data_IF_153697593245
#
_entry.id   IF_153697593245
#
_cell.length_a   1.000
_cell.length_b   1.000
_cell.length_c   1.000
_cell.angle_alpha   90.00
_cell.angle_beta   90.00
_cell.angle_gamma   90.00
#
_symmetry.space_group_name_H-M   'P 1'
#
loop_
_entity.id
_entity.type
_entity.pdbx_description
1 polymer ?
#
# COMPACT_ATOMS: atom_id res chain seq x y z
N UNK A 1 53.95 31.71 36.88
CA UNK A 1 54.23 33.01 37.19
C UNK A 1 52.33 33.48 36.19
N UNK A 2 51.49 34.23 36.86
CA UNK A 2 50.34 34.31 35.60
C UNK A 2 49.16 33.54 35.57
N UNK A 3 48.74 33.67 36.54
CA UNK A 3 46.98 32.71 36.27
C UNK A 3 45.94 34.18 35.66
N UNK A 4 45.94 33.44 34.58
CA UNK A 4 44.27 34.05 34.08
C UNK A 4 43.46 33.65 34.59
N UNK A 5 42.33 34.39 34.99
CA UNK A 5 40.83 34.05 35.65
C UNK A 5 40.22 34.48 34.66
N UNK A 6 39.45 33.28 33.93
CA UNK A 6 38.27 33.48 32.90
C UNK A 6 37.07 33.27 34.26
N UNK A 7 36.43 34.24 33.98
CA UNK A 7 35.30 35.15 34.63
C UNK A 7 33.55 34.07 33.98
N UNK A 8 32.97 33.75 34.17
CA UNK A 8 31.89 33.08 33.66
C UNK A 8 31.07 33.82 34.06
N UNK A 9 30.51 34.69 33.04
CA UNK A 9 29.06 35.70 33.04
C UNK A 9 28.05 34.62 33.48
N UNK A 10 27.24 34.30 34.16
CA UNK A 10 26.15 33.82 34.82
C UNK A 10 25.12 34.80 33.81
N UNK A 11 24.59 34.36 32.69
CA UNK A 11 23.00 35.01 32.16
C UNK A 11 21.63 34.55 33.15
N UNK A 12 21.30 35.07 33.97
CA UNK A 12 20.09 34.72 34.05
C UNK A 12 18.80 34.48 33.59
N UNK A 13 18.61 33.13 33.58
CA UNK A 13 17.34 33.24 32.02
C UNK A 13 16.10 33.16 32.80
N UNK A 14 15.43 34.18 32.92
CA UNK A 14 13.78 34.49 33.62
C UNK A 14 13.11 33.36 32.97
N UNK A 15 12.99 32.53 33.53
CA UNK A 15 11.67 31.54 33.32
C UNK A 15 10.39 32.12 33.02
N UNK A 16 9.23 32.86 32.28
CA UNK A 16 8.73 33.72 32.18
C UNK A 16 7.75 32.05 32.62
N UNK A 17 6.83 31.72 33.56
CA UNK A 17 5.68 30.38 33.87
C UNK A 17 4.19 31.48 32.86
N UNK A 18 4.12 30.67 31.71
CA UNK A 18 2.95 31.25 31.16
C UNK A 18 2.03 30.07 31.31
N UNK A 19 1.28 30.36 32.40
CA UNK A 19 -0.09 29.63 32.85
C UNK A 19 -0.57 29.32 31.76
N UNK A 20 -0.75 28.10 30.95
CA UNK A 20 -1.50 28.01 29.96
C UNK A 20 -3.56 27.43 29.86
N UNK A 21 -3.79 29.08 30.54
CA UNK A 21 -5.08 28.36 30.43
C UNK A 21 -5.63 27.30 29.88
N UNK A 22 -6.27 25.91 30.58
CA UNK A 22 -6.97 24.60 29.94
C UNK A 22 -7.73 25.39 29.08
N UNK A 23 -7.94 25.20 27.93
CA UNK A 23 -8.98 25.73 26.82
C UNK A 23 -9.92 24.43 27.61
N UNK A 24 -11.11 24.28 27.97
CA UNK A 24 -12.26 23.76 27.68
C UNK A 24 -12.63 22.90 26.65
N UNK A 25 -12.82 21.47 26.70
CA UNK A 25 -12.73 21.12 25.23
C UNK A 25 -14.10 21.35 24.94
N UNK A 26 -13.53 21.72 23.51
CA UNK A 26 -14.95 22.19 22.54
C UNK A 26 -15.49 21.52 22.29
N UNK A 27 -16.97 20.99 22.68
CA UNK A 27 -17.71 20.07 22.04
C UNK A 27 -17.82 20.72 21.06
N UNK A 28 -17.40 20.75 20.02
CA UNK A 28 -18.24 20.75 18.84
C UNK A 28 -18.26 19.10 18.45
N UNK A 29 -19.76 18.82 18.28
CA UNK A 29 -20.18 17.90 17.72
C UNK A 29 -19.38 17.74 16.24
N UNK A 30 -18.88 16.96 16.15
CA UNK A 30 -17.79 16.79 14.22
C UNK A 30 -19.33 15.89 13.96
N UNK A 31 -19.24 16.87 13.14
CA UNK A 31 -20.62 16.10 12.46
C UNK A 31 -19.76 15.28 11.60
N UNK A 32 -20.29 13.86 11.39
CA UNK A 32 -19.72 12.68 11.25
C UNK A 32 -20.11 13.10 9.40
N UNK A 33 -18.57 12.88 8.68
CA UNK A 33 -19.67 12.59 7.00
C UNK A 33 -19.65 11.56 6.98
N UNK A 34 -21.07 11.62 6.05
CA UNK A 34 -21.50 10.75 5.57
C UNK A 34 -20.57 9.90 4.61
N UNK A 35 -19.81 10.27 3.21
CA UNK A 35 -18.73 9.70 3.08
C UNK A 35 -18.32 8.79 3.69
N UNK A 36 -17.60 9.14 5.03
CA UNK A 36 -16.95 7.92 5.63
C UNK A 36 -17.67 7.04 6.56
N UNK A 37 -18.89 7.37 6.27
CA UNK A 37 -19.59 6.25 6.87
C UNK A 37 -20.03 5.23 5.75
N UNK A 38 -20.46 5.93 4.07
CA UNK A 38 -20.20 4.77 2.86
C UNK A 38 -19.52 4.30 2.78
N UNK A 39 -18.17 4.28 2.80
CA UNK A 39 -16.83 3.39 2.76
C UNK A 39 -17.02 2.33 3.51
N UNK A 40 -17.00 2.88 4.50
CA UNK A 40 -16.78 1.92 5.75
C UNK A 40 -18.25 0.89 5.66
N UNK A 41 -19.03 1.26 5.50
CA UNK A 41 -20.52 0.01 4.80
C UNK A 41 -20.23 -0.52 3.81
N UNK A 42 -19.53 -0.09 2.57
CA UNK A 42 -19.08 -1.04 1.74
C UNK A 42 -18.28 -2.09 2.12
N UNK A 43 -17.49 -1.47 2.74
CA UNK A 43 -15.90 -2.39 3.23
C UNK A 43 -16.47 -3.38 4.18
N UNK A 44 -17.27 -3.08 5.06
CA UNK A 44 -18.11 -4.55 6.07
C UNK A 44 -18.61 -5.05 5.42
N UNK A 45 -19.52 -4.67 4.03
CA UNK A 45 -20.42 -5.49 3.24
C UNK A 45 -19.42 -6.36 2.31
N UNK A 46 -18.59 -5.98 1.93
CA UNK A 46 -18.14 -6.56 0.42
C UNK A 46 -16.84 -7.98 1.24
N UNK A 47 -16.72 -7.29 3.17
CA UNK A 47 -16.33 -8.68 3.83
C UNK A 47 -17.04 -10.01 3.75
N UNK A 48 -18.24 -10.08 3.23
CA UNK A 48 -19.42 -10.92 3.67
C UNK A 48 -20.37 -10.57 4.54
N UNK A 49 -20.66 -9.79 5.00
CA UNK A 49 -21.37 -9.47 5.97
C UNK A 49 -23.23 -9.12 5.42
N UNK A 50 -23.77 -9.42 6.01
CA UNK A 50 -25.16 -9.13 4.84
C UNK A 50 -25.50 -7.57 5.66
N UNK A 51 -26.88 -7.46 4.76
CA UNK A 51 -26.92 -6.34 4.73
C UNK A 51 -27.68 -5.37 6.49
N UNK A 52 -28.38 -6.44 7.13
CA UNK A 52 -28.71 -6.34 8.47
C UNK A 52 -27.74 -6.16 9.06
N UNK A 53 -26.31 -6.99 9.27
CA UNK A 53 -25.48 -7.01 9.96
C UNK A 53 -24.37 -5.79 9.52
N UNK A 54 -24.14 -5.59 8.70
CA UNK A 54 -23.69 -4.35 8.12
C UNK A 54 -24.24 -3.04 8.69
N UNK A 55 -26.06 -3.06 8.62
CA UNK A 55 -27.00 -1.79 9.65
C UNK A 55 -26.05 -1.71 10.92
N UNK A 56 -26.51 -2.86 11.52
CA UNK A 56 -26.18 -2.95 13.04
C UNK A 56 -24.77 -2.43 13.57
N UNK A 57 -23.27 -3.12 12.98
CA UNK A 57 -22.36 -2.62 12.87
C UNK A 57 -22.03 -1.13 12.61
N UNK A 58 -22.35 -0.68 11.75
CA UNK A 58 -22.69 0.97 11.31
C UNK A 58 -23.38 1.84 12.19
N UNK A 59 -24.77 1.63 12.70
CA UNK A 59 -25.22 2.49 13.13
C UNK A 59 -24.23 2.52 14.72
N UNK A 60 -24.00 1.39 15.38
CA UNK A 60 -23.57 1.19 16.39
C UNK A 60 -22.54 2.11 16.90
N UNK A 61 -21.32 1.82 15.46
CA UNK A 61 -20.14 2.14 15.61
C UNK A 61 -20.25 4.14 15.39
N UNK A 62 -21.38 4.23 14.83
CA UNK A 62 -21.38 5.83 14.43
C UNK A 62 -22.31 6.78 15.35
N UNK A 63 -23.21 6.16 15.94
CA UNK A 63 -24.58 6.59 16.69
C UNK A 63 -25.32 7.21 15.78
N UNK A 64 -25.83 6.53 14.54
CA UNK A 64 -26.34 6.72 13.50
C UNK A 64 -27.86 5.66 13.47
N UNK A 65 -28.42 6.29 12.68
CA UNK A 65 -29.70 5.42 12.02
C UNK A 65 -29.92 5.81 10.71
N UNK A 66 -28.73 4.29 9.89
CA UNK A 66 -28.32 4.61 8.51
C UNK A 66 -29.76 3.14 7.96
N UNK A 67 -30.69 3.87 7.04
CA UNK A 67 -31.42 3.26 6.41
C UNK A 67 -31.13 2.22 5.29
N UNK A 68 -31.94 0.82 5.23
CA UNK A 68 -31.25 -0.73 4.09
C UNK A 68 -31.02 0.19 2.82
N UNK A 69 -31.95 1.53 2.52
CA UNK A 69 -32.68 1.45 1.01
C UNK A 69 -31.07 2.09 0.89
N UNK A 70 -30.58 3.34 1.96
CA UNK A 70 -29.44 4.03 1.66
C UNK A 70 -28.07 3.51 1.53
N UNK A 71 -27.93 2.54 2.31
CA UNK A 71 -27.18 1.32 2.28
C UNK A 71 -27.10 0.39 0.64
N UNK A 72 -28.19 -0.51 0.50
CA UNK A 72 -28.32 -0.77 -0.98
C UNK A 72 -28.13 0.47 -2.37
N UNK A 73 -28.56 1.33 -2.00
CA UNK A 73 -27.64 2.63 -2.98
C UNK A 73 -26.72 2.44 -3.42
N UNK A 74 -25.62 2.68 -1.99
CA UNK A 74 -24.36 2.84 -1.71
C UNK A 74 -23.39 2.12 -2.62
N UNK A 75 -23.96 0.34 -2.28
CA UNK A 75 -23.61 -0.70 -3.06
C UNK A 75 -23.84 -0.64 -3.82
N UNK A 76 -24.96 -0.04 -4.58
CA UNK A 76 -25.05 -0.40 -5.98
C UNK A 76 -24.29 0.56 -6.44
N UNK A 77 -24.13 1.81 -6.48
CA UNK A 77 -23.57 2.50 -7.23
C UNK A 77 -22.05 2.02 -7.06
N UNK A 78 -21.44 1.77 -5.61
CA UNK A 78 -19.98 1.14 -5.94
C UNK A 78 -20.03 -0.11 -6.56
N UNK A 79 -20.91 -0.87 -6.82
CA UNK A 79 -20.89 -2.00 -8.16
C UNK A 79 -20.13 -1.50 -9.06
N UNK A 80 -21.15 -0.65 -9.48
CA UNK A 80 -21.51 -0.07 -11.37
C UNK A 80 -19.64 0.70 -11.23
N UNK A 81 -19.03 1.09 -10.51
CA UNK A 81 -17.49 1.61 -10.22
C UNK A 81 -16.73 0.60 -10.22
N UNK A 82 -16.97 -0.58 -9.53
CA UNK A 82 -15.76 -1.67 -9.13
C UNK A 82 -17.01 -2.80 -8.65
N UNK A 83 -16.59 -4.05 -9.74
CA UNK A 83 -17.72 -5.15 -9.89
C UNK A 83 -17.41 -6.02 -8.79
N UNK A 84 -17.27 -6.00 -7.70
CA UNK A 84 -17.04 -6.96 -6.70
C UNK A 84 -18.14 -7.98 -6.23
N UNK A 85 -19.15 -8.06 -7.22
CA UNK A 85 -20.07 -9.13 -6.59
C UNK A 85 -19.67 -10.59 -6.86
N UNK A 86 -18.73 -11.63 -7.86
CA UNK A 86 -18.30 -12.62 -7.89
C UNK A 86 -17.48 -12.95 -6.45
N UNK A 87 -16.68 -12.17 -6.07
CA UNK A 87 -15.80 -12.40 -4.81
C UNK A 87 -16.90 -12.34 -3.68
N UNK A 88 -17.77 -11.53 -3.65
CA UNK A 88 -18.75 -11.04 -2.73
C UNK A 88 -19.43 -12.28 -2.17
N UNK A 89 -19.74 -12.79 -3.35
CA UNK A 89 -20.68 -14.44 -3.73
C UNK A 89 -20.23 -15.39 -2.80
N UNK A 90 -18.54 -15.40 -3.62
CA UNK A 90 -17.57 -16.35 -3.15
C UNK A 90 -16.94 -16.59 -1.82
N UNK A 91 -16.99 -15.45 -1.04
CA UNK A 91 -17.01 -15.24 0.19
C UNK A 91 -17.90 -15.73 0.61
N UNK A 92 -19.21 -15.58 0.78
CA UNK A 92 -20.30 -15.48 1.70
C UNK A 92 -20.79 -17.27 1.28
N UNK A 93 -20.27 -17.96 0.08
CA UNK A 93 -20.82 -19.46 0.20
C UNK A 93 -19.75 -20.32 0.54
N UNK A 94 -18.27 -20.16 0.72
CA UNK A 94 -17.51 -21.25 0.95
C UNK A 94 -16.29 -20.42 2.01
N UNK A 95 -16.23 -19.35 2.44
CA UNK A 95 -15.59 -18.74 3.39
C UNK A 95 -15.86 -18.50 4.88
N UNK A 96 -16.00 -18.78 6.00
CA UNK A 96 -17.00 -18.72 7.51
C UNK A 96 -15.27 -17.88 8.14
N UNK A 97 -15.76 -16.25 8.16
CA UNK A 97 -14.80 -15.96 8.91
C UNK A 97 -13.67 -15.30 7.99
N UNK A 98 -12.77 -15.32 8.69
CA UNK A 98 -11.41 -14.54 8.07
C UNK A 98 -11.03 -14.66 6.46
N UNK A 99 -11.41 -13.67 6.37
CA UNK A 99 -11.13 -14.10 4.45
C UNK A 99 -9.61 -12.98 4.31
N UNK A 100 -9.23 -11.87 5.65
CA UNK A 100 -8.40 -11.67 5.14
C UNK A 100 -6.90 -11.94 6.56
N UNK A 101 -5.96 -12.24 6.18
CA UNK A 101 -4.46 -12.76 6.57
C UNK A 101 -3.70 -11.77 6.88
N UNK A 102 -3.35 -11.83 8.40
CA UNK A 102 -2.32 -10.34 8.33
C UNK A 102 -0.68 -10.87 8.96
N UNK A 103 -0.10 -10.47 9.11
CA UNK A 103 1.47 -10.72 9.46
C UNK A 103 2.48 -9.22 9.92
N UNK A 104 2.86 -9.13 10.76
CA UNK A 104 3.72 -8.07 10.65
C UNK A 104 5.24 -8.16 10.79
N UNK A 105 5.92 -7.54 10.03
CA UNK A 105 7.36 -7.89 9.69
C UNK A 105 7.83 -6.47 10.24
N UNK A 106 9.24 -6.81 10.73
CA UNK A 106 10.14 -4.96 11.22
C UNK A 106 10.85 -5.18 9.87
N UNK A 107 11.36 -3.91 9.37
CA UNK A 107 12.32 -3.55 8.36
C UNK A 107 12.80 -2.15 8.70
N UNK A 108 14.08 -1.69 9.09
CA UNK A 108 14.86 -0.78 9.97
C UNK A 108 13.97 0.31 10.93
N UNK A 109 13.54 -0.31 11.92
CA UNK A 109 12.86 -0.15 12.98
C UNK A 109 10.98 0.14 12.69
N UNK A 110 10.75 -0.15 11.41
CA UNK A 110 9.41 -0.01 11.00
C UNK A 110 8.75 -0.99 11.05
N UNK A 111 7.54 -1.24 11.73
CA UNK A 111 6.17 -2.19 11.21
C UNK A 111 5.32 -2.24 10.48
N UNK A 112 5.60 -2.97 8.90
CA UNK A 112 5.13 -3.14 8.41
C UNK A 112 3.98 -4.41 8.38
N UNK A 113 2.74 -4.24 8.12
CA UNK A 113 1.94 -5.60 8.12
C UNK A 113 0.99 -6.10 6.70
N UNK A 114 1.90 -6.75 6.30
CA UNK A 114 1.61 -7.82 5.60
C UNK A 114 0.02 -8.13 5.40
N UNK A 115 -0.46 -8.00 4.16
CA UNK A 115 -1.89 -8.52 4.59
C UNK A 115 -2.23 -9.25 2.77
N UNK A 116 -2.98 -10.70 2.87
CA UNK A 116 -3.51 -10.61 1.87
C UNK A 116 -4.86 -10.96 2.14
N UNK A 117 -5.72 -11.10 0.85
CA UNK A 117 -7.30 -11.13 0.87
C UNK A 117 -7.48 -12.84 0.05
N UNK A 118 -7.62 -13.82 0.66
CA UNK A 118 -7.27 -15.38 0.58
C UNK A 118 -8.25 -15.98 -0.20
N UNK A 119 -9.82 -15.73 -0.61
CA UNK A 119 -10.84 -15.62 -1.44
C UNK A 119 -10.59 -15.05 -2.78
N UNK A 120 -9.63 -13.64 -2.66
CA UNK A 120 -9.44 -13.27 -4.14
C UNK A 120 -8.02 -14.18 -4.68
N UNK A 121 -7.19 -14.28 -3.37
CA UNK A 121 -5.87 -15.15 -4.21
C UNK A 121 -6.45 -16.23 -5.02
N UNK A 122 -7.21 -16.88 -4.51
CA UNK A 122 -7.61 -18.61 -4.35
C UNK A 122 -8.60 -18.43 -5.70
N UNK A 123 -9.27 -17.28 -6.44
CA UNK A 123 -9.75 -16.89 -7.53
C UNK A 123 -9.43 -16.44 -9.00
N UNK A 124 -8.11 -15.87 -8.48
CA UNK A 124 -7.23 -15.08 -9.33
C UNK A 124 -6.18 -15.35 -9.33
N UNK A 125 -5.63 -16.53 -8.90
CA UNK A 125 -4.06 -16.68 -9.26
C UNK A 125 -3.85 -17.93 -9.14
N UNK A 126 -4.93 -18.64 -10.25
CA UNK A 126 -4.84 -20.18 -10.97
C UNK A 126 -3.90 -20.38 -11.60
N UNK A 127 -3.39 -19.09 -12.47
CA UNK A 127 -2.18 -19.19 -13.16
C UNK A 127 -0.95 -18.55 -12.55
N UNK A 128 -0.70 -18.84 -11.30
CA UNK A 128 0.28 -18.11 -10.62
C UNK A 128 0.18 -19.31 -9.27
N UNK A 129 0.61 -20.32 -8.77
CA UNK A 129 0.41 -21.24 -7.97
C UNK A 129 1.71 -21.03 -7.53
N UNK A 130 2.87 -20.95 -7.89
CA UNK A 130 4.09 -20.50 -7.02
C UNK A 130 3.88 -18.72 -6.00
N UNK A 131 3.28 -18.00 -7.22
CA UNK A 131 2.96 -16.67 -6.66
C UNK A 131 2.22 -17.14 -5.37
N UNK A 132 1.01 -17.43 -5.00
CA UNK A 132 0.02 -18.33 -3.73
C UNK A 132 1.26 -18.97 -3.02
N UNK A 133 2.03 -19.63 -3.04
CA UNK A 133 3.03 -20.71 -2.48
C UNK A 133 3.75 -19.55 -1.47
N UNK A 134 4.55 -18.42 -2.31
CA UNK A 134 5.31 -17.61 -1.94
C UNK A 134 4.58 -16.12 -0.99
N UNK A 135 3.28 -16.05 -1.06
CA UNK A 135 2.59 -14.98 0.21
C UNK A 135 2.35 -16.30 0.96
N UNK A 136 1.88 -17.62 1.00
CA UNK A 136 1.61 -18.17 2.21
C UNK A 136 2.63 -18.33 3.32
N UNK A 137 3.86 -18.57 2.58
CA UNK A 137 5.18 -19.01 3.37
C UNK A 137 5.95 -17.68 3.48
N UNK A 138 5.53 -16.73 3.45
CA UNK A 138 6.28 -15.24 3.61
C UNK A 138 6.43 -15.45 5.18
N UNK A 139 5.47 -15.73 5.73
CA UNK A 139 5.39 -15.69 7.66
C UNK A 139 7.00 -16.44 8.00
N UNK A 140 7.67 -17.63 6.88
CA UNK A 140 8.02 -19.06 7.56
C UNK A 140 9.57 -18.84 7.22
N UNK A 141 9.49 -17.82 5.47
CA UNK A 141 10.67 -17.84 5.08
C UNK A 141 11.10 -16.05 4.80
N UNK A 142 10.23 -15.14 5.09
CA UNK A 142 11.30 -13.89 5.16
C UNK A 142 12.29 -13.88 6.35
N UNK A 143 13.34 -13.84 6.08
CA UNK A 143 14.62 -13.48 6.99
C UNK A 143 14.42 -11.97 7.36
N UNK A 144 14.46 -12.10 8.71
CA UNK A 144 14.23 -10.80 9.57
C UNK A 144 15.55 -10.12 9.02
N UNK A 145 16.52 -10.41 9.12
CA UNK A 145 18.15 -9.97 9.07
C UNK A 145 18.15 -9.09 7.89
N UNK A 146 17.00 -9.86 6.21
CA UNK A 146 17.17 -9.28 5.03
C UNK A 146 16.77 -7.53 5.39
N UNK A 147 16.07 -7.37 5.95
CA UNK A 147 15.32 -6.18 6.31
C UNK A 147 16.06 -5.35 7.12
N UNK A 148 17.06 -5.52 7.78
CA UNK A 148 18.10 -4.86 9.23
C UNK A 148 19.07 -4.16 8.16
N UNK A 149 19.62 -4.64 6.70
CA UNK A 149 20.38 -3.98 6.12
C UNK A 149 20.06 -2.77 5.08
N UNK A 150 19.96 -1.68 5.54
CA UNK A 150 19.73 -0.50 4.48
C UNK A 150 20.03 -0.92 3.12
N UNK A 151 19.81 -2.11 2.31
CA UNK A 151 19.93 -2.16 0.41
C UNK A 151 19.85 -0.69 0.10
N UNK A 152 21.27 -0.59 0.06
CA UNK A 152 21.32 0.99 -0.90
C UNK A 152 20.53 1.34 -2.72
N UNK A 153 19.43 1.20 -2.60
CA UNK A 153 18.86 1.47 -3.55
C UNK A 153 19.24 2.91 -4.51
N UNK A 154 19.67 3.66 -3.20
CA UNK A 154 19.94 5.12 -3.84
C UNK A 154 20.84 5.23 -5.03
N UNK A 155 21.75 4.04 -5.25
CA UNK A 155 22.51 4.28 -6.46
C UNK A 155 22.08 3.87 -7.61
N UNK A 156 21.03 2.88 -7.83
CA UNK A 156 20.53 2.90 -9.04
C UNK A 156 19.72 4.09 -9.74
N UNK A 157 19.60 3.90 -10.91
CA UNK A 157 18.72 4.49 -11.94
C UNK A 157 18.72 3.85 -13.28
N UNK A 158 17.72 3.51 -13.24
CA UNK A 158 17.09 2.70 -14.51
C UNK A 158 16.44 4.35 -15.54
N UNK A 159 16.70 4.10 -16.68
CA UNK A 159 16.07 5.10 -18.03
C UNK A 159 14.70 3.68 -18.58
N UNK A 160 13.64 4.01 -17.94
CA UNK A 160 12.57 3.33 -17.75
C UNK A 160 11.60 4.03 -18.71
N UNK A 161 10.70 3.49 -19.97
CA UNK A 161 9.81 4.53 -20.23
C UNK A 161 8.46 4.16 -19.60
N UNK A 162 7.79 5.19 -19.37
CA UNK A 162 6.87 5.23 -18.64
C UNK A 162 5.35 5.44 -19.36
N UNK A 163 4.54 4.72 -19.29
CA UNK A 163 2.87 5.63 -20.10
C UNK A 163 2.66 5.86 -19.14
N UNK A 164 2.23 6.96 -19.31
CA UNK A 164 0.95 8.04 -18.17
C UNK A 164 -0.27 8.07 -18.64
N UNK A 165 -1.29 7.57 -17.85
CA UNK A 165 -2.43 7.46 -17.56
C UNK A 165 -2.92 8.52 -16.68
N UNK A 166 -4.33 9.49 -17.04
CA UNK A 166 -5.06 10.21 -15.93
C UNK A 166 -5.56 9.42 -14.71
N UNK A 167 -6.42 10.35 -14.23
CA UNK A 167 -7.72 10.35 -13.06
C UNK A 167 -8.23 9.01 -13.23
N UNK A 168 -8.79 8.85 -15.01
CA UNK A 168 -10.09 7.68 -15.22
C UNK A 168 -9.56 6.03 -14.60
N UNK A 169 -8.25 5.97 -14.68
CA UNK A 169 -7.59 4.94 -13.86
C UNK A 169 -8.49 4.32 -12.83
N UNK A 170 -8.75 3.17 -12.69
CA UNK A 170 -9.57 2.63 -11.26
C UNK A 170 -8.91 2.44 -10.05
N UNK A 171 -7.40 2.55 -10.20
CA UNK A 171 -6.30 3.11 -8.96
C UNK A 171 -6.43 4.28 -8.16
N UNK A 172 -6.44 5.20 -9.28
CA UNK A 172 -6.77 6.85 -9.03
C UNK A 172 -8.41 6.97 -8.15
N UNK A 173 -9.33 6.33 -9.16
CA UNK A 173 -10.27 6.28 -8.10
C UNK A 173 -10.54 5.69 -7.01
N UNK A 174 -10.50 4.84 -6.94
CA UNK A 174 -10.19 4.20 -5.60
C UNK A 174 -9.59 4.84 -4.77
N UNK A 175 -8.54 5.34 -4.52
CA UNK A 175 -7.97 5.93 -4.39
C UNK A 175 -8.37 7.13 -3.63
N UNK A 176 -8.77 8.64 -4.57
CA UNK A 176 -9.66 9.16 -4.22
C UNK A 176 -11.11 9.19 -3.34
N UNK A 177 -11.97 7.68 -3.74
CA UNK A 177 -12.56 7.30 -2.63
C UNK A 177 -12.18 7.18 -1.49
N UNK A 178 -10.98 6.28 -1.53
CA UNK A 178 -10.43 6.05 0.17
C UNK A 178 -10.02 7.07 0.90
N UNK A 179 -9.57 8.25 0.74
CA UNK A 179 -9.03 9.51 0.73
C UNK A 179 -10.22 10.23 1.58
N UNK A 180 -11.00 10.77 0.19
CA UNK A 180 -12.13 11.33 1.22
C UNK A 180 -12.73 11.11 2.56
N UNK A 181 -12.81 10.13 2.80
CA UNK A 181 -12.96 8.71 3.93
C UNK A 181 -12.03 8.58 5.15
N UNK A 182 -10.81 9.82 4.94
CA UNK A 182 -9.72 9.62 6.10
C UNK A 182 -10.26 10.27 7.49
N UNK A 183 -10.12 9.72 8.71
CA UNK A 183 -10.16 10.55 9.74
C UNK A 183 -8.35 11.27 9.87
N UNK A 184 -8.41 12.52 9.32
CA UNK A 184 -6.92 13.51 9.13
C UNK A 184 -5.80 13.15 10.51
N UNK A 185 -5.94 11.71 10.81
CA UNK A 185 -4.94 11.57 11.87
C UNK A 185 -4.02 10.21 11.04
N UNK A 186 -4.76 9.29 10.38
CA UNK A 186 -4.65 8.41 9.34
C UNK A 186 -3.06 8.11 7.83
N UNK A 187 -2.18 7.68 8.38
CA UNK A 187 -1.41 7.26 7.20
C UNK A 187 -2.45 6.94 6.17
N UNK A 188 -2.31 8.37 5.14
CA UNK A 188 -3.18 7.99 3.73
C UNK A 188 -2.45 6.60 3.04
N UNK A 189 -1.30 6.09 2.89
CA UNK A 189 -1.33 4.67 2.38
C UNK A 189 -1.65 3.86 2.75
N UNK A 190 -1.78 3.05 4.19
CA UNK A 190 -2.32 1.99 4.93
C UNK A 190 -3.96 2.59 4.87
N UNK A 191 -4.28 3.33 4.36
CA UNK A 191 -6.11 3.99 4.38
C UNK A 191 -6.29 3.03 2.69
N UNK A 192 -5.65 3.61 1.77
CA UNK A 192 -5.72 3.19 0.50
C UNK A 192 -5.24 1.67 0.24
N UNK A 193 -4.24 1.08 0.95
CA UNK A 193 -4.01 0.15 0.63
C UNK A 193 -5.06 -0.93 1.26
N UNK A 194 -5.43 -1.09 2.67
CA UNK A 194 -6.63 -1.76 2.93
C UNK A 194 -8.11 -1.34 2.52
N UNK A 195 -8.20 -0.12 2.06
CA UNK A 195 -9.21 0.10 1.15
C UNK A 195 -9.15 -0.83 -0.52
N UNK A 196 -8.65 -1.10 -0.74
CA UNK A 196 -8.21 -1.64 -1.92
C UNK A 196 -8.21 -2.79 -1.70
N UNK A 197 -7.57 -3.67 -0.55
CA UNK A 197 -7.40 -4.72 -0.73
C UNK A 197 -8.80 -5.22 -0.15
N UNK A 198 -9.75 -4.69 0.62
CA UNK A 198 -10.97 -5.11 0.73
C UNK A 198 -12.13 -4.70 -0.28
N UNK A 199 -11.61 -4.13 -1.37
CA UNK A 199 -12.79 -3.66 -2.31
C UNK A 199 -12.25 -3.97 -3.81
N UNK A 200 -11.67 -3.09 -4.25
CA UNK A 200 -11.04 -3.44 -5.59
C UNK A 200 -10.82 -5.29 -5.75
N UNK A 201 -11.58 -5.57 -6.83
CA UNK A 201 -11.57 -7.10 -7.30
C UNK A 201 -10.25 -7.44 -7.62
N UNK A 202 -8.78 -6.02 -7.88
CA UNK A 202 -7.64 -7.16 -8.45
C UNK A 202 -6.78 -7.34 -7.45
N UNK A 203 -7.11 -6.54 -6.43
CA UNK A 203 -6.07 -6.69 -5.21
C UNK A 203 -6.34 -7.93 -4.51
N UNK A 204 -5.02 -8.30 -4.60
CA UNK A 204 -5.00 -9.68 -3.72
C UNK A 204 -3.98 -9.64 -2.46
N UNK A 205 -3.18 -8.78 -2.39
CA UNK A 205 -1.99 -8.60 -1.18
C UNK A 205 -1.59 -6.60 -0.84
N UNK A 206 -1.31 -6.76 -0.01
CA UNK A 206 -0.57 -5.49 0.27
C UNK A 206 0.41 -5.67 1.43
N UNK A 207 1.59 -4.62 1.31
CA UNK A 207 2.58 -4.53 2.72
C UNK A 207 3.37 -5.76 1.80
N UNK A 208 3.70 -6.48 0.54
CA UNK A 208 4.49 -7.67 0.74
C UNK A 208 5.73 -7.27 0.62
N UNK A 209 6.63 -7.98 1.39
CA UNK A 209 8.03 -8.27 1.65
C UNK A 209 8.52 -9.26 0.25
N UNK A 210 9.58 -8.13 -0.26
CA UNK A 210 10.46 -9.01 -1.30
C UNK A 210 11.66 -8.75 -0.58
N UNK A 211 12.64 -9.62 -0.88
CA UNK A 211 13.64 -9.77 -1.12
C UNK A 211 14.60 -10.59 -1.60
N UNK A 212 16.03 -10.36 -2.42
CA UNK A 212 16.96 -11.23 -3.09
C UNK A 212 18.33 -10.24 -3.40
N UNK A 213 19.36 -11.58 -3.45
CA UNK A 213 20.58 -11.12 -3.76
C UNK A 213 20.59 -10.86 -5.49
N UNK A 214 20.81 -9.65 -5.87
CA UNK A 214 21.34 -9.44 -7.33
C UNK A 214 22.36 -9.43 -7.65
N UNK A 215 23.03 -10.54 -7.77
CA UNK A 215 24.48 -11.03 -8.07
C UNK A 215 25.30 -10.55 -8.79
N UNK A 216 24.47 -9.82 -9.99
CA UNK A 216 25.43 -8.84 -10.87
C UNK A 216 26.01 -7.74 -10.00
N UNK A 217 25.07 -7.04 -9.12
CA UNK A 217 25.63 -5.62 -8.51
C UNK A 217 25.96 -5.79 -7.49
N UNK A 218 26.41 -7.69 -7.23
CA UNK A 218 26.91 -7.40 -5.61
C UNK A 218 25.91 -7.59 -4.69
N UNK A 219 24.50 -7.02 -4.31
CA UNK A 219 23.62 -6.60 -3.29
C UNK A 219 22.56 -7.16 -2.85
N UNK A 220 22.40 -6.85 -2.04
CA UNK A 220 20.70 -7.12 -1.57
C UNK A 220 19.78 -6.37 -1.54
N UNK A 221 19.05 -7.30 -2.18
CA UNK A 221 18.04 -5.95 -2.32
C UNK A 221 16.59 -6.53 -1.54
N UNK A 222 16.16 -5.62 -0.75
CA UNK A 222 15.10 -5.57 -0.05
C UNK A 222 14.12 -4.76 -0.05
N UNK A 223 12.37 -5.05 0.25
CA UNK A 223 11.53 -3.76 0.59
C UNK A 223 10.22 -4.36 0.77
N UNK A 224 9.33 -3.57 0.29
CA UNK A 224 7.67 -3.85 0.72
C UNK A 224 6.83 -3.60 -0.91
N UNK A 225 6.20 -4.05 -1.23
CA UNK A 225 5.41 -3.97 -2.34
C UNK A 225 3.68 -2.97 -1.85
N UNK A 226 3.55 -1.73 -1.40
CA UNK A 226 2.55 -1.53 -1.32
C UNK A 226 1.21 -2.13 -2.18
N UNK A 227 0.60 -2.80 -3.04
CA UNK A 227 0.00 -3.51 -3.54
C UNK A 227 -0.04 -4.37 -4.41
N UNK A 228 -0.67 -5.32 -4.47
CA UNK A 228 0.07 -6.66 -5.59
C UNK A 228 -1.33 -6.93 -6.03
N UNK A 229 -1.84 -6.79 -7.44
CA UNK A 229 -2.89 -7.33 -8.04
C UNK A 229 -2.90 -8.31 -9.24
N UNK A 230 -4.20 -9.27 -9.77
CA UNK A 230 -3.67 -10.03 -10.15
C UNK A 230 -5.12 -9.06 -11.53
N UNK A 231 -4.31 -8.63 -12.56
CA UNK A 231 -5.34 -8.38 -13.99
C UNK A 231 -4.87 -8.86 -15.09
N UNK A 232 -5.40 -9.53 -16.04
CA UNK A 232 -5.81 -9.89 -16.94
C UNK A 232 -4.65 -10.77 -17.16
N UNK A 233 -4.41 -11.84 -16.64
CA UNK A 233 -3.34 -13.14 -17.00
C UNK A 233 -1.46 -12.19 -16.57
N UNK A 234 -1.57 -11.07 -16.20
CA UNK A 234 -0.30 -10.25 -15.51
C UNK A 234 -0.59 -10.24 -13.54
N UNK A 235 0.75 -10.05 -13.12
CA UNK A 235 1.13 -9.71 -11.48
C UNK A 235 1.35 -7.99 -11.80
N UNK A 236 0.32 -7.39 -11.09
CA UNK A 236 0.80 -6.00 -10.87
C UNK A 236 1.12 -5.61 -9.47
N UNK A 237 2.65 -4.86 -9.66
CA UNK A 237 2.87 -4.15 -8.74
C UNK A 237 2.69 -2.36 -8.50
N UNK A 238 1.97 -2.35 -7.77
CA UNK A 238 1.70 -0.85 -7.29
C UNK A 238 1.96 -0.47 -6.26
N UNK A 239 2.40 0.97 -6.42
CA UNK A 239 3.62 2.11 -5.22
C UNK A 239 1.94 3.11 -4.87
N UNK A 240 2.05 3.34 -3.93
CA UNK A 240 0.56 4.94 -3.49
C UNK A 240 1.39 5.92 -2.94
N UNK A 241 1.97 7.02 -4.24
CA UNK A 241 2.29 8.25 -4.06
C UNK A 241 1.37 9.15 -3.71
N UNK A 242 1.41 9.88 -2.68
CA UNK A 242 0.20 10.92 -2.45
C UNK A 242 0.43 11.94 -3.62
N UNK A 243 1.44 12.36 -3.50
CA UNK A 243 1.68 13.17 -4.69
C UNK A 243 3.16 12.86 -6.06
N UNK A 244 2.03 11.39 -6.65
CA UNK A 244 2.68 10.88 -7.58
C UNK A 244 3.03 11.64 -9.11
N UNK A 245 3.26 12.73 -9.54
CA UNK A 245 3.25 13.09 -10.29
C UNK A 245 4.33 14.04 -9.81
N UNK A 246 4.87 14.27 -8.77
CA UNK A 246 6.29 15.24 -8.41
C UNK A 246 7.40 14.31 -7.77
N UNK A 247 6.72 12.65 -8.00
CA UNK A 247 8.19 12.17 -7.41
C UNK A 247 9.11 11.50 -9.39
N UNK A 248 10.13 11.57 -8.34
CA UNK A 248 11.95 11.03 -9.33
C UNK A 248 10.65 9.60 -9.82
N UNK A 249 10.70 10.14 -10.99
CA UNK A 249 9.96 8.75 -11.85
C UNK A 249 11.36 8.01 -12.59
N UNK A 250 12.37 7.68 -12.02
CA UNK A 250 13.61 6.96 -12.24
C UNK A 250 13.96 6.15 -10.95
N UNK A 251 13.67 7.17 -10.26
CA UNK A 251 13.73 6.68 -8.82
C UNK A 251 12.64 5.21 -8.51
N UNK A 252 11.57 5.53 -8.48
CA UNK A 252 10.40 5.02 -8.33
C UNK A 252 10.58 3.56 -9.15
N UNK A 253 10.39 4.01 -10.61
CA UNK A 253 10.55 3.07 -11.55
C UNK A 253 11.61 1.43 -11.51
N UNK A 254 13.30 2.25 -10.83
CA UNK A 254 14.02 1.75 -10.32
C UNK A 254 13.50 0.43 -9.41
N UNK A 255 12.88 0.91 -8.30
CA UNK A 255 12.37 0.86 -7.44
C UNK A 255 11.40 -0.58 -7.51
N UNK A 256 10.80 -0.23 -8.27
CA UNK A 256 9.40 -1.26 -8.68
C UNK A 256 10.10 -1.98 -9.63
N UNK A 257 10.80 -2.16 -10.51
CA UNK A 257 11.25 -2.74 -11.19
C UNK A 257 12.23 -4.07 -10.69
N UNK A 258 13.18 -3.50 -9.40
CA UNK A 258 13.54 -4.67 -8.64
C UNK A 258 13.13 -5.47 -7.36
N UNK A 259 11.84 -4.79 -7.08
CA UNK A 259 10.80 -5.48 -6.28
C UNK A 259 10.25 -6.50 -7.64
N UNK A 260 9.74 -6.04 -8.33
CA UNK A 260 9.23 -7.08 -9.59
C UNK A 260 10.69 -8.21 -9.76
N UNK A 261 11.50 -8.21 -9.73
CA UNK A 261 12.74 -8.81 -10.41
C UNK A 261 12.74 -9.61 -9.38
N UNK A 262 13.13 -8.91 -8.17
CA UNK A 262 12.87 -10.01 -6.59
C UNK A 262 11.82 -10.87 -6.94
N UNK A 263 10.86 -10.65 -7.04
CA UNK A 263 9.19 -11.39 -6.95
C UNK A 263 9.35 -12.56 -8.09
N UNK A 264 9.96 -12.10 -9.50
CA UNK A 264 9.76 -13.13 -10.34
C UNK A 264 11.04 -14.02 -10.11
N UNK A 265 12.33 -13.59 -9.37
CA UNK A 265 13.46 -14.49 -8.92
C UNK A 265 12.52 -15.87 -8.16
N UNK A 266 12.07 -14.79 -7.23
CA UNK A 266 11.55 -15.99 -5.81
C UNK A 266 10.45 -16.91 -6.54
N UNK A 267 9.46 -16.46 -7.64
CA UNK A 267 8.29 -16.83 -7.44
C UNK A 267 8.44 -17.68 -8.99
N UNK A 268 9.55 -17.90 -9.99
CA UNK A 268 9.72 -17.75 -11.38
C UNK A 268 8.68 -17.68 -11.98
N UNK A 269 7.99 -16.98 -11.93
CA UNK A 269 6.99 -16.31 -12.63
C UNK A 269 7.80 -15.24 -13.57
N UNK A 270 7.57 -15.18 -15.06
CA UNK A 270 8.65 -14.64 -15.86
C UNK A 270 8.24 -13.53 -15.97
N UNK A 271 9.76 -12.28 -16.46
CA UNK A 271 9.36 -10.45 -16.04
C UNK A 271 8.48 -10.44 -16.98
N UNK A 272 8.22 -10.48 -18.30
CA UNK A 272 6.86 -10.79 -18.99
C UNK A 272 5.38 -10.53 -18.96
N UNK A 273 5.39 -11.35 -17.47
CA UNK A 273 4.07 -10.94 -16.99
C UNK A 273 4.24 -10.19 -15.68
N UNK A 274 4.71 -9.38 -15.56
CA UNK A 274 4.48 -8.41 -14.69
C UNK A 274 4.57 -6.85 -15.44
N UNK A 275 3.80 -6.11 -14.39
CA UNK A 275 3.46 -4.55 -14.83
C UNK A 275 3.70 -3.86 -13.35
N UNK A 276 4.35 -2.58 -13.54
CA UNK A 276 4.61 -1.96 -12.39
C UNK A 276 4.24 -0.29 -12.39
N UNK A 277 3.49 0.15 -11.58
CA UNK A 277 2.96 1.29 -11.71
C UNK A 277 2.95 1.81 -10.27
N UNK A 278 3.09 3.46 -10.41
CA UNK A 278 2.73 4.19 -9.16
C UNK A 278 1.16 5.07 -9.70
N UNK A 279 0.99 5.19 -8.32
CA UNK A 279 -0.17 6.42 -8.31
C UNK A 279 -0.55 7.34 -7.30
N UNK A 280 -1.42 8.03 -7.63
CA UNK A 280 -2.18 9.35 -6.41
C UNK A 280 -3.72 9.14 -7.35
N UNK A 281 -4.46 10.02 -6.66
CA UNK A 281 -5.94 10.30 -7.03
C UNK A 281 -5.91 10.81 -8.23
N UNK A 282 -5.21 11.36 -8.80
CA UNK A 282 -4.79 12.30 -9.69
C UNK A 282 -4.23 11.24 -11.60
N UNK A 283 -3.22 11.14 -10.97
CA UNK A 283 -2.05 10.35 -11.94
C UNK A 283 -1.73 8.85 -12.01
N UNK A 284 -1.64 8.25 -12.84
CA UNK A 284 -0.94 6.99 -12.84
C UNK A 284 0.09 6.62 -13.80
N UNK A 285 1.07 6.18 -13.22
CA UNK A 285 2.30 5.70 -13.83
C UNK A 285 2.48 4.07 -14.25
N UNK A 286 2.78 3.43 -15.57
CA UNK A 286 2.76 2.00 -15.46
C UNK A 286 4.57 2.18 -16.51
N UNK A 287 4.52 0.65 -16.41
CA UNK A 287 5.79 0.27 -17.35
C UNK A 287 5.62 -1.07 -17.06
N UNK A 288 6.41 -1.83 -18.46
CA UNK A 288 6.23 -3.20 -17.98
C UNK A 288 8.14 -3.36 -17.96
N UNK A 289 7.99 -4.26 -17.25
CA UNK A 289 9.75 -4.39 -16.81
C UNK A 289 10.09 -5.23 -17.59
N UNK A 290 9.60 -6.02 -18.39
CA UNK A 290 10.74 -6.97 -18.95
C UNK A 290 10.90 -6.35 -20.32
N UNK A 291 10.24 -5.01 -20.97
CA UNK A 291 10.57 -3.99 -22.02
C UNK A 291 11.32 -2.93 -21.70
N UNK A 292 12.35 -3.66 -20.56
CA UNK A 292 13.07 -1.97 -19.93
C UNK A 292 14.53 -2.53 -20.47
N UNK A 293 15.44 -1.91 -21.56
CA UNK A 293 16.62 -1.73 -21.36
C UNK A 293 17.27 -0.67 -20.63
N UNK A 294 18.45 -1.47 -19.43
CA UNK A 294 19.08 -0.58 -18.15
C UNK A 294 20.67 -0.61 -18.77
N UNK A 295 21.29 0.81 -18.33
CA UNK A 295 22.36 1.16 -18.11
C UNK A 295 22.30 1.57 -16.63
N UNK A 296 23.45 0.40 -15.76
CA UNK A 296 23.53 0.77 -14.51
C UNK A 296 24.94 1.40 -14.23
N UNK A 297 24.79 2.68 -13.67
CA UNK A 297 25.76 3.17 -13.00
C UNK A 297 26.19 2.74 -11.38
N UNK A 298 27.44 1.62 -11.33
CA UNK A 298 27.93 1.65 -10.12
C UNK A 298 29.49 2.36 -9.84
N UNK A 299 29.34 3.09 -9.06
CA UNK A 299 30.89 3.72 -8.50
C UNK A 299 31.98 4.31 -10.06
N UNK A 300 31.30 4.89 -10.99
CA UNK A 300 31.85 5.24 -12.23
C UNK A 300 32.43 4.07 -13.28
N UNK A 301 31.34 3.31 -13.00
CA UNK A 301 31.09 1.77 -13.95
C UNK A 301 29.78 2.09 -14.54
N UNK A 302 29.60 2.19 -16.13
CA UNK A 302 28.19 1.98 -17.31
C UNK A 302 28.69 0.28 -16.91
N UNK A 303 26.93 0.18 -16.69
CA UNK A 303 27.15 -1.61 -17.15
C UNK A 303 25.38 -1.25 -17.86
N UNK A 304 25.55 -2.34 -19.07
CA UNK A 304 24.34 -2.47 -20.08
C UNK A 304 23.97 -3.95 -19.45
N UNK A 305 22.59 -4.08 -19.41
CA UNK A 305 22.38 -5.62 -19.14
C UNK A 305 20.63 -5.29 -20.34
N UNK A 306 20.83 -5.84 -21.39
CA UNK A 306 20.14 -6.65 -22.18
C UNK A 306 19.32 -7.83 -21.94
N UNK A 307 17.76 -7.74 -21.13
CA UNK A 307 16.91 -9.09 -20.44
C UNK A 307 16.95 -9.72 -22.17
#
# INVERSE_FOLDING_TARGET
MDEKKNTIKNKNIKVRNKIKKEKKPNNQNKKIDNTKIMANSISYYNLGNSIENTLKHINGKYNKKLEERTLQKWINDFVKFCNNKRIRTTIVEKYNGNVINSYSFEHSGVIYNFKYHKPKMDMLCDNFPTLVGYLINLKKECPQEFFENDGNDSNLSLDIKVAEQGKYNLACQLADFSMKHIDGQSDGHSVVEKFMLINDCSTIACEVPVWFWEKFLDVGISGHIDLLQIRRGCVYLLDYKPDAKRENRKTVATQLFLYASGLSFRTKIPLSKFRCAWFDQNNYYEFNPDEQNFSVKIKNKLYFRKL
#
